data_IF_211226983927
#
_entry.id   IF_211226983927
#
_cell.length_a   1.000
_cell.length_b   1.000
_cell.length_c   1.000
_cell.angle_alpha   90.00
_cell.angle_beta   90.00
_cell.angle_gamma   90.00
#
_symmetry.space_group_name_H-M   'P 1'
#
loop_
_entity.id
_entity.type
_entity.pdbx_description
1 polymer ?
#
# COMPACT_ATOMS: atom_id res chain seq x y z
N UNK A 1 -45.34 19.93 1.10
CA UNK A 1 -45.15 20.57 -0.24
C UNK A 1 -43.47 20.31 -0.01
N UNK A 2 -42.98 21.40 1.31
CA UNK A 2 -41.39 21.17 1.90
C UNK A 2 -40.93 19.56 1.83
N UNK A 3 -41.73 18.57 2.35
CA UNK A 3 -40.82 17.45 3.19
C UNK A 3 -40.88 16.83 1.60
N UNK A 4 -41.77 16.41 0.99
CA UNK A 4 -41.69 15.89 -0.36
C UNK A 4 -40.66 16.10 -1.20
N UNK A 5 -40.19 17.44 -1.09
CA UNK A 5 -39.34 17.90 -2.02
C UNK A 5 -37.82 17.63 -1.37
N UNK A 6 -37.49 17.94 -0.09
CA UNK A 6 -36.85 17.31 0.81
C UNK A 6 -36.19 15.82 0.65
N UNK A 7 -37.13 15.18 0.98
CA UNK A 7 -37.44 13.45 0.71
C UNK A 7 -36.95 12.94 -0.63
N UNK A 8 -37.65 13.76 -1.50
CA UNK A 8 -36.69 13.30 -2.93
C UNK A 8 -35.60 13.69 -3.14
N UNK A 9 -34.79 14.55 -2.51
CA UNK A 9 -33.69 15.07 -2.71
C UNK A 9 -32.70 14.20 -2.04
N UNK A 10 -33.45 13.69 -1.04
CA UNK A 10 -32.46 12.75 -0.07
C UNK A 10 -32.44 11.41 -0.90
N UNK A 11 -33.30 10.81 -1.68
CA UNK A 11 -33.75 9.78 -2.34
C UNK A 11 -33.08 9.69 -3.42
N UNK A 12 -32.48 11.28 -4.18
CA UNK A 12 -31.88 11.53 -5.34
C UNK A 12 -30.35 11.03 -4.99
N UNK A 13 -30.13 12.14 -3.50
CA UNK A 13 -28.60 11.67 -2.96
C UNK A 13 -28.09 10.04 -2.70
N UNK A 14 -29.53 9.82 -1.95
CA UNK A 14 -29.23 8.51 -1.68
C UNK A 14 -29.12 7.33 -2.99
N UNK A 15 -30.11 7.81 -4.15
CA UNK A 15 -30.07 7.00 -5.43
C UNK A 15 -28.20 7.49 -6.06
N UNK A 16 -27.94 8.49 -5.85
CA UNK A 16 -26.38 8.85 -6.94
C UNK A 16 -25.40 8.08 -6.21
N UNK A 17 -25.91 7.95 -4.43
CA UNK A 17 -25.10 6.80 -3.48
C UNK A 17 -25.40 5.45 -3.98
N UNK A 18 -26.10 5.11 -4.10
CA UNK A 18 -26.54 3.49 -4.32
C UNK A 18 -26.35 3.46 -5.76
N UNK A 19 -24.97 3.52 -6.60
CA UNK A 19 -23.92 2.85 -6.95
C UNK A 19 -23.64 1.95 -6.33
N UNK A 20 -24.21 1.21 -5.16
CA UNK A 20 -24.33 0.29 -4.33
C UNK A 20 -23.32 -0.81 -4.75
N UNK A 21 -22.58 -0.89 -5.77
CA UNK A 21 -21.52 -1.77 -5.87
C UNK A 21 -20.77 -0.79 -3.83
N UNK A 22 -20.77 -2.23 -3.30
CA UNK A 22 -19.65 -1.80 -2.13
C UNK A 22 -18.57 -1.47 -3.17
N UNK A 23 -18.41 -0.73 -3.17
CA UNK A 23 -16.68 0.16 -4.08
C UNK A 23 -16.03 -0.91 -3.68
N UNK A 24 -14.80 -1.61 -4.31
CA UNK A 24 -14.58 -2.83 -3.17
C UNK A 24 -13.02 -2.08 -3.20
N UNK A 25 -13.10 -1.34 -1.64
CA UNK A 25 -12.27 -0.06 -0.40
C UNK A 25 -10.95 -1.00 -1.11
N UNK A 26 -11.17 -1.97 -0.53
CA UNK A 26 -9.54 -2.84 -1.68
C UNK A 26 -8.97 -2.73 -2.61
N UNK A 27 -9.99 -2.70 -3.46
CA UNK A 27 -9.28 -2.59 -5.23
C UNK A 27 -9.21 -1.24 -5.10
N UNK A 28 -10.08 -0.48 -4.95
CA UNK A 28 -9.81 1.24 -4.94
C UNK A 28 -8.41 1.73 -3.96
N UNK A 29 -8.58 1.31 -2.76
CA UNK A 29 -7.40 1.43 -1.50
C UNK A 29 -5.89 0.88 -2.59
N UNK A 30 -6.23 -0.15 -3.04
CA UNK A 30 -4.56 -0.83 -3.73
C UNK A 30 -4.31 -0.48 -4.75
N UNK A 31 -5.15 0.35 -5.95
CA UNK A 31 -5.07 1.31 -6.90
C UNK A 31 -4.19 2.71 -6.59
N UNK A 32 -5.30 3.12 -5.58
CA UNK A 32 -4.55 4.53 -5.20
C UNK A 32 -3.10 4.87 -4.46
N UNK A 33 -3.09 3.66 -3.65
CA UNK A 33 -2.34 3.91 -1.95
C UNK A 33 -1.25 2.74 -2.61
N UNK A 34 -0.54 2.68 -3.29
CA UNK A 34 0.68 2.22 -3.80
C UNK A 34 1.99 2.57 -3.04
N UNK A 35 3.01 1.65 -3.26
CA UNK A 35 4.51 2.07 -2.67
C UNK A 35 5.26 2.55 -3.97
N UNK A 36 6.13 3.99 -4.25
CA UNK A 36 6.98 4.13 -4.83
C UNK A 36 8.27 3.83 -5.10
N UNK A 37 8.44 2.80 -6.41
CA UNK A 37 9.76 1.74 -5.97
C UNK A 37 10.84 2.79 -7.15
N UNK A 38 10.16 3.88 -7.38
CA UNK A 38 11.50 4.55 -8.30
C UNK A 38 11.93 5.37 -7.21
N UNK A 39 11.73 5.87 -5.79
CA UNK A 39 12.26 6.32 -4.79
C UNK A 39 13.25 5.17 -4.19
N UNK A 40 14.16 5.71 -4.22
CA UNK A 40 15.48 5.55 -3.65
C UNK A 40 16.04 5.44 -2.40
N UNK A 41 15.57 6.03 -1.62
CA UNK A 41 15.30 6.55 -0.10
C UNK A 41 13.99 5.43 0.40
N UNK A 42 14.73 4.64 1.31
CA UNK A 42 13.73 3.40 1.72
C UNK A 42 12.52 3.71 2.68
N UNK A 43 13.35 4.98 3.44
CA UNK A 43 12.47 5.55 4.70
C UNK A 43 11.73 6.88 4.06
N UNK A 44 11.76 7.51 2.81
CA UNK A 44 10.96 8.42 2.44
C UNK A 44 9.74 7.32 1.95
N UNK A 45 9.90 6.58 1.20
CA UNK A 45 8.99 5.79 0.10
C UNK A 45 8.43 4.96 1.06
N UNK A 46 8.64 4.70 2.36
CA UNK A 46 7.38 4.17 3.40
C UNK A 46 6.61 5.15 4.16
N UNK A 47 7.23 6.27 4.31
CA UNK A 47 6.80 7.48 4.82
C UNK A 47 5.65 8.04 3.71
N UNK A 48 5.90 7.67 1.96
CA UNK A 48 5.08 8.11 1.66
C UNK A 48 3.68 7.61 1.43
N UNK A 49 3.85 6.02 1.56
CA UNK A 49 3.03 5.45 1.61
C UNK A 49 2.40 5.37 2.55
N UNK A 50 2.07 5.84 3.74
CA UNK A 50 1.36 5.94 4.88
C UNK A 50 0.95 7.58 4.35
N UNK A 51 1.79 8.21 4.16
CA UNK A 51 0.84 10.06 3.90
C UNK A 51 0.08 9.64 2.96
N UNK A 52 0.21 8.93 1.71
CA UNK A 52 -0.69 8.58 0.46
C UNK A 52 -2.04 7.64 0.99
N UNK A 53 -1.61 7.01 1.99
CA UNK A 53 -2.84 6.30 2.59
C UNK A 53 -3.89 7.30 3.50
N UNK A 54 -3.57 8.59 4.35
CA UNK A 54 -3.84 9.08 5.03
C UNK A 54 -4.99 10.19 4.08
N UNK A 55 -3.88 10.83 2.91
CA UNK A 55 -4.67 11.55 1.85
C UNK A 55 -5.81 11.05 1.44
N UNK A 56 -5.33 9.55 0.89
CA UNK A 56 -6.65 9.04 0.11
C UNK A 56 -8.28 8.67 0.91
N UNK A 57 -7.57 7.96 2.01
CA UNK A 57 -8.71 8.14 2.68
C UNK A 57 -9.63 9.21 3.34
N UNK A 58 -9.04 10.29 3.62
CA UNK A 58 -9.57 11.95 3.15
C UNK A 58 -9.90 11.98 2.21
N UNK A 59 -9.86 11.97 0.86
CA UNK A 59 -10.05 12.50 -0.81
C UNK A 59 -11.49 11.60 -0.70
N UNK A 60 -11.82 10.12 0.30
CA UNK A 60 -12.60 9.35 -0.01
C UNK A 60 -13.90 9.77 1.04
N UNK A 61 -13.68 10.50 1.94
CA UNK A 61 -14.33 10.58 2.72
C UNK A 61 -14.78 9.44 4.27
N UNK A 62 -13.78 9.03 4.12
CA UNK A 62 -13.39 7.23 4.70
C UNK A 62 -12.76 6.93 5.91
N UNK A 63 -12.43 8.39 6.50
CA UNK A 63 -12.48 8.64 8.04
C UNK A 63 -12.54 7.74 9.15
N UNK A 64 -13.99 8.04 9.06
CA UNK A 64 -15.27 7.39 9.94
C UNK A 64 -14.99 5.21 10.43
N UNK A 65 -14.60 4.93 8.84
CA UNK A 65 -14.53 3.58 8.07
C UNK A 65 -13.68 2.91 8.66
N UNK A 66 -12.55 3.68 8.75
CA UNK A 66 -11.16 3.22 9.92
C UNK A 66 -10.76 3.45 11.05
N UNK A 67 -12.49 4.36 11.34
CA UNK A 67 -11.80 4.19 13.10
C UNK A 67 -12.39 3.28 14.17
N UNK A 68 -11.95 2.87 15.17
CA UNK A 68 -12.19 1.67 16.30
C UNK A 68 -11.12 0.66 15.72
N UNK A 69 -11.33 -0.83 16.76
CA UNK A 69 -10.31 -1.63 16.39
C UNK A 69 -10.46 -2.51 14.99
N UNK A 70 -11.26 -2.89 14.05
CA UNK A 70 -11.97 -3.24 13.34
C UNK A 70 -11.59 -2.34 11.77
N UNK A 71 -11.60 -0.94 12.38
CA UNK A 71 -11.39 -0.15 11.17
C UNK A 71 -10.03 -0.11 10.62
N UNK A 72 -9.43 -0.06 12.30
CA UNK A 72 -7.63 -0.02 12.02
C UNK A 72 -7.00 -1.36 11.77
N UNK A 73 -7.77 -2.59 11.93
CA UNK A 73 -7.36 -3.48 11.23
C UNK A 73 -7.83 -3.75 10.42
N UNK A 74 -8.74 -3.13 9.19
CA UNK A 74 -8.83 -3.45 8.14
C UNK A 74 -7.40 -2.22 7.11
N UNK A 75 -7.65 -1.16 7.92
CA UNK A 75 -6.22 -0.42 6.89
C UNK A 75 -5.46 -0.95 7.19
N UNK A 76 -4.94 -1.48 8.34
CA UNK A 76 -3.33 -2.10 8.51
C UNK A 76 -3.19 -3.31 7.51
N UNK A 77 -4.10 -4.03 7.12
CA UNK A 77 -4.25 -5.23 6.32
C UNK A 77 -4.23 -4.68 4.98
N UNK A 78 -5.00 -3.59 4.73
CA UNK A 78 -4.90 -3.11 3.15
C UNK A 78 -3.74 -2.07 2.83
N UNK A 79 -3.04 -1.47 3.92
CA UNK A 79 -1.44 -1.12 3.67
C UNK A 79 -1.03 -2.37 3.45
N UNK A 80 -0.68 -3.13 3.93
CA UNK A 80 0.25 -4.64 4.23
C UNK A 80 0.22 -5.29 2.76
N UNK A 81 -1.16 -5.52 2.11
CA UNK A 81 -1.58 -6.02 0.05
C UNK A 81 -1.26 -4.92 -0.36
N UNK A 82 -0.97 -3.35 0.38
CA UNK A 82 0.00 -2.61 -0.88
C UNK A 82 1.14 -2.56 -1.41
N UNK A 83 1.95 -3.40 -0.35
CA UNK A 83 3.79 -3.76 -0.22
C UNK A 83 3.86 -3.92 -1.53
N UNK A 84 5.03 -3.59 -2.46
CA UNK A 84 6.19 -3.99 -2.70
C UNK A 84 7.23 -4.08 -2.60
N UNK A 85 8.20 -4.77 -3.21
CA UNK A 85 7.67 -6.02 -3.52
C UNK A 85 6.59 -7.24 -3.33
N UNK A 86 6.47 -8.15 -3.63
CA UNK A 86 5.74 -8.93 -3.35
C UNK A 86 6.58 -9.75 -1.79
N UNK A 87 7.69 -10.34 -2.39
CA UNK A 87 8.64 -10.92 -0.83
C UNK A 87 8.01 -9.71 0.24
N UNK A 88 8.73 -8.81 0.29
CA UNK A 88 8.61 -7.69 1.62
C UNK A 88 7.07 -7.57 1.70
N UNK A 89 5.75 -7.78 0.96
CA UNK A 89 4.50 -7.94 1.63
C UNK A 89 4.30 -9.07 1.97
N UNK A 90 4.39 -10.75 2.06
CA UNK A 90 4.29 -11.70 1.82
C UNK A 90 5.58 -11.96 3.09
N UNK A 91 6.46 -11.54 3.77
CA UNK A 91 7.18 -11.49 4.93
C UNK A 91 6.53 -10.61 5.91
N UNK A 92 5.99 -9.77 5.89
CA UNK A 92 5.41 -8.25 6.83
C UNK A 92 4.12 -9.01 7.50
N UNK A 93 3.23 -9.75 6.26
CA UNK A 93 2.21 -10.65 6.62
C UNK A 93 2.14 -11.78 7.60
N UNK A 94 3.47 -12.74 7.25
CA UNK A 94 4.23 -13.74 7.95
C UNK A 94 4.36 -13.01 9.64
N UNK A 95 5.23 -12.10 9.48
CA UNK A 95 5.60 -11.63 10.79
C UNK A 95 4.12 -11.00 11.29
N UNK A 96 3.65 -10.58 11.07
CA UNK A 96 2.17 -9.97 12.19
C UNK A 96 1.44 -11.02 12.40
N UNK A 97 1.61 -12.21 11.54
CA UNK A 97 0.58 -13.51 11.76
C UNK A 97 1.18 -13.89 13.15
N UNK A 98 2.28 -14.75 13.15
CA UNK A 98 3.15 -15.26 13.97
C UNK A 98 3.75 -14.70 14.85
N UNK A 99 4.19 -13.36 15.30
CA UNK A 99 5.33 -12.34 15.90
C UNK A 99 4.42 -11.30 16.38
N UNK A 100 4.39 -10.34 15.54
CA UNK A 100 3.91 -9.34 15.50
C UNK A 100 2.30 -8.70 15.83
N UNK A 101 1.72 -9.33 16.50
CA UNK A 101 0.05 -9.37 16.71
C UNK A 101 -0.62 -8.59 16.75
N UNK A 102 0.26 -7.04 17.53
CA UNK A 102 -0.18 -5.73 17.85
C UNK A 102 0.11 -4.75 16.22
N UNK A 103 0.95 -5.19 15.51
CA UNK A 103 0.97 -4.35 14.44
C UNK A 103 -0.63 -4.71 13.36
N UNK A 104 -0.98 -5.42 14.12
CA UNK A 104 -2.34 -5.79 12.98
C UNK A 104 -3.24 -4.56 12.74
N UNK A 105 -3.30 -4.03 14.39
CA UNK A 105 -4.05 -2.94 14.38
C UNK A 105 -3.79 -1.71 15.21
N UNK A 106 -2.28 -1.48 14.88
CA UNK A 106 -1.53 -0.93 15.12
C UNK A 106 -0.76 0.17 14.07
N UNK A 107 -1.02 1.42 13.49
CA UNK A 107 -0.33 1.79 12.43
C UNK A 107 0.79 2.52 12.88
N UNK A 108 1.22 2.74 14.30
CA UNK A 108 2.62 2.99 14.11
C UNK A 108 3.65 1.74 14.54
N UNK A 109 3.14 0.59 14.68
CA UNK A 109 4.01 -0.63 15.05
C UNK A 109 4.00 -1.27 13.74
N UNK A 110 3.39 -1.00 12.79
CA UNK A 110 2.86 -1.83 11.45
C UNK A 110 4.09 -1.04 10.37
N UNK A 111 4.37 0.72 10.70
CA UNK A 111 4.82 1.11 9.89
C UNK A 111 6.48 0.89 10.96
N UNK A 112 7.05 0.83 11.57
CA UNK A 112 8.51 0.36 12.31
C UNK A 112 8.59 -0.85 11.29
N UNK A 113 7.73 -2.16 11.66
CA UNK A 113 7.78 -3.43 10.86
C UNK A 113 8.09 -3.22 9.55
N UNK A 114 7.43 -2.42 8.74
CA UNK A 114 7.21 -1.64 7.12
C UNK A 114 8.75 -1.99 7.22
N UNK A 115 8.85 -0.26 7.52
CA UNK A 115 10.54 -0.13 7.14
C UNK A 115 11.60 -0.72 7.94
N UNK A 116 11.61 -1.12 9.01
CA UNK A 116 12.37 -2.60 9.09
C UNK A 116 13.36 -3.37 8.17
N UNK A 117 11.51 -3.84 7.92
CA UNK A 117 11.92 -5.26 6.59
C UNK A 117 12.26 -4.47 5.40
N UNK A 118 11.81 -3.47 5.52
CA UNK A 118 11.96 -2.96 3.66
C UNK A 118 13.75 -2.63 3.64
N UNK A 119 14.70 -1.96 5.00
CA UNK A 119 15.80 -1.39 4.89
C UNK A 119 16.68 -3.06 4.85
N UNK A 120 16.45 -4.06 5.34
CA UNK A 120 16.72 -5.44 5.43
C UNK A 120 16.42 -6.09 3.68
N UNK A 121 15.76 -6.02 3.32
CA UNK A 121 15.28 -6.29 1.74
C UNK A 121 16.10 -5.63 0.76
N UNK A 122 16.68 -4.09 0.73
CA UNK A 122 17.20 -2.97 -0.11
C UNK A 122 18.97 -3.64 0.39
N UNK A 123 19.00 -3.55 1.59
CA UNK A 123 20.18 -4.41 1.94
C UNK A 123 20.95 -5.11 1.17
N UNK A 124 20.00 -6.08 1.34
CA UNK A 124 19.80 -7.51 0.61
C UNK A 124 20.32 -7.79 -0.56
N UNK A 125 19.67 -6.56 -1.89
CA UNK A 125 19.40 -6.30 -3.13
C UNK A 125 20.62 -5.48 -3.75
N UNK A 126 21.24 -5.03 -2.39
CA UNK A 126 22.52 -4.05 -2.92
C UNK A 126 23.64 -4.75 -3.19
N UNK A 127 23.81 -6.02 -1.62
CA UNK A 127 24.53 -7.16 -1.44
C UNK A 127 24.76 -7.57 -2.87
N UNK A 128 23.63 -8.30 -3.38
CA UNK A 128 23.78 -9.21 -4.54
C UNK A 128 24.01 -8.90 -5.81
N UNK A 129 23.50 -7.12 -5.87
CA UNK A 129 24.15 -6.17 -6.99
C UNK A 129 25.83 -6.24 -7.21
N UNK A 130 26.34 -6.10 -6.03
CA UNK A 130 27.60 -6.17 -5.83
C UNK A 130 27.81 -7.34 -6.37
N UNK A 131 27.99 -8.51 -5.91
CA UNK A 131 28.51 -9.69 -6.19
C UNK A 131 28.13 -10.19 -7.59
N UNK A 132 27.27 -9.86 -8.32
CA UNK A 132 27.14 -9.92 -9.98
C UNK A 132 28.49 -9.88 -10.91
N UNK A 133 29.00 -10.49 -11.23
CA UNK A 133 30.49 -9.93 -12.40
C UNK A 133 29.34 -9.46 -13.79
N UNK A 134 30.25 -8.64 -14.22
CA UNK A 134 30.11 -7.81 -15.04
C UNK A 134 30.29 -8.83 -16.11
N UNK A 135 29.02 -9.61 -16.84
CA UNK A 135 29.71 -10.11 -17.92
C UNK A 135 29.43 -9.38 -18.68
N UNK A 136 30.72 -8.59 -19.45
CA UNK A 136 30.68 -7.49 -20.18
C UNK A 136 30.84 -8.22 -21.95
N UNK A 137 29.73 -7.74 -22.83
CA UNK A 137 29.33 -9.05 -23.87
C UNK A 137 30.02 -9.28 -24.76
N UNK A 138 29.97 -10.38 -25.44
CA UNK A 138 31.16 -10.84 -26.67
C UNK A 138 30.38 -10.08 -27.18
N UNK A 139 30.77 -9.86 -28.92
CA UNK A 139 30.66 -9.75 -30.38
C UNK A 139 30.95 -8.47 -30.69
N UNK A 140 31.52 -8.14 -31.56
CA UNK A 140 32.40 -9.02 -32.73
C UNK A 140 32.89 -8.13 -33.71
N UNK A 141 34.37 -8.14 -33.95
CA UNK A 141 34.66 -8.24 -35.00
C UNK A 141 35.60 -9.54 -36.29
N UNK A 142 34.58 -10.14 -36.55
CA UNK A 142 34.97 -9.47 -38.10
C UNK A 142 36.41 -10.06 -38.79
N UNK A 143 36.60 -11.60 -38.95
CA UNK A 143 37.56 -11.73 -40.29
C UNK A 143 37.35 -10.98 -41.21
N UNK A 144 38.18 -10.46 -41.50
CA UNK A 144 38.56 -9.94 -43.30
C UNK A 144 39.80 -9.00 -42.88
N UNK A 145 40.76 -9.71 -43.71
CA UNK A 145 41.62 -9.57 -44.66
C UNK A 145 43.09 -10.31 -44.66
#
# INVERSE_FOLDING_TARGET
MVDEFILTKVDEIISSVKNNSVLDVAALFKENVTIDMTESDVRERVMQLFARSREFIEEQGWQEFFTGNEGLRLKCKLMVESLQPRSLRDEVATIIKYQARTAKANEKELFKLILNKAFEQNRDFQRRKRTRPKEQGRNTESGTR
#
